data_IF_202121677872
#
_entry.id   IF_202121677872
#
_cell.length_a   1.000
_cell.length_b   1.000
_cell.length_c   1.000
_cell.angle_alpha   90.00
_cell.angle_beta   90.00
_cell.angle_gamma   90.00
#
_symmetry.space_group_name_H-M   'P 1'
#
loop_
_entity.id
_entity.type
_entity.pdbx_description
1 polymer ?
#
# COMPACT_ATOMS: atom_id res chain seq x y z
N UNK A 1 50.29 -1.70 14.08
CA UNK A 1 49.15 -1.92 14.31
C UNK A 1 48.62 -0.79 15.87
N UNK A 2 47.61 -0.44 16.21
CA UNK A 2 47.46 0.78 16.53
C UNK A 2 48.05 0.52 17.90
N UNK A 3 48.47 -0.44 18.12
CA UNK A 3 49.18 -0.28 19.61
C UNK A 3 47.69 -0.73 20.70
N UNK A 4 46.64 0.01 20.49
CA UNK A 4 45.52 0.14 21.62
C UNK A 4 44.94 -1.54 21.89
N UNK A 5 44.87 -2.16 22.92
CA UNK A 5 44.05 -2.75 23.51
C UNK A 5 42.74 -2.90 22.81
N UNK A 6 42.33 -3.83 22.11
CA UNK A 6 41.28 -4.38 21.26
C UNK A 6 39.94 -3.71 21.66
N UNK A 7 39.58 -3.56 22.99
CA UNK A 7 38.42 -3.03 23.91
C UNK A 7 38.84 -1.83 23.48
N UNK A 8 39.51 -0.70 23.39
CA UNK A 8 39.55 0.52 23.90
C UNK A 8 39.54 0.80 22.19
N UNK A 9 40.21 0.27 21.94
CA UNK A 9 39.83 0.21 20.11
C UNK A 9 38.22 0.13 19.65
N UNK A 10 37.84 -0.76 20.43
CA UNK A 10 36.29 -0.75 19.87
C UNK A 10 35.61 0.19 20.50
N UNK A 11 35.55 0.69 21.40
CA UNK A 11 35.14 1.93 22.32
C UNK A 11 35.23 3.50 21.56
N UNK A 12 36.47 3.52 21.28
CA UNK A 12 37.30 4.64 20.40
C UNK A 12 35.89 4.58 19.04
N UNK A 13 35.85 3.48 18.26
CA UNK A 13 34.94 3.28 17.42
C UNK A 13 33.48 4.00 17.57
N UNK A 14 32.85 3.70 18.54
CA UNK A 14 31.49 3.07 18.98
C UNK A 14 30.96 4.66 19.96
N UNK A 15 32.08 5.37 20.51
CA UNK A 15 31.93 6.49 21.52
C UNK A 15 31.25 7.66 20.80
N UNK A 16 31.30 7.90 19.66
CA UNK A 16 30.36 9.06 19.45
C UNK A 16 29.41 8.72 18.52
N UNK A 17 28.76 6.77 18.11
CA UNK A 17 28.19 6.56 17.40
C UNK A 17 26.34 6.60 17.97
N UNK A 18 25.40 7.14 17.37
CA UNK A 18 24.14 6.42 17.37
C UNK A 18 23.48 5.48 17.23
N UNK A 19 23.87 4.88 18.08
CA UNK A 19 23.19 3.10 17.78
C UNK A 19 21.82 3.32 17.47
N UNK A 20 21.18 2.67 16.39
CA UNK A 20 19.77 2.78 16.40
C UNK A 20 19.86 1.62 16.42
N UNK A 21 18.17 1.07 17.24
CA UNK A 21 18.22 -0.63 17.12
C UNK A 21 17.81 -1.10 15.71
N UNK A 22 17.75 -2.13 15.75
CA UNK A 22 17.63 -2.46 14.00
C UNK A 22 16.05 -2.42 14.60
N UNK A 23 14.89 -2.00 13.37
CA UNK A 23 13.99 -1.84 13.48
C UNK A 23 13.33 -3.03 13.29
N UNK A 24 12.14 -3.06 14.20
CA UNK A 24 11.68 -4.21 14.70
C UNK A 24 10.91 -4.44 13.28
N UNK A 25 11.02 -6.08 13.42
CA UNK A 25 10.58 -6.91 11.98
C UNK A 25 9.26 -7.34 11.82
N UNK A 26 8.33 -7.02 13.09
CA UNK A 26 6.95 -7.05 12.89
C UNK A 26 6.36 -6.09 12.52
N UNK A 27 7.12 -4.74 12.25
CA UNK A 27 6.54 -3.35 11.48
C UNK A 27 6.45 -3.68 10.07
N UNK A 28 7.40 -4.49 9.63
CA UNK A 28 8.00 -4.36 8.21
C UNK A 28 6.51 -4.83 7.58
N UNK A 29 6.31 -6.26 7.96
CA UNK A 29 4.77 -6.55 7.48
C UNK A 29 3.86 -5.67 7.28
N UNK A 30 3.30 -4.89 8.18
CA UNK A 30 2.72 -3.73 8.47
C UNK A 30 3.57 -2.54 7.36
N UNK A 31 4.05 -2.18 7.41
CA UNK A 31 4.51 -1.25 6.21
C UNK A 31 4.14 -1.46 4.73
N UNK A 32 4.56 -2.65 4.76
CA UNK A 32 4.54 -3.73 2.95
C UNK A 32 2.88 -3.59 3.05
N UNK A 33 2.36 -4.18 3.85
CA UNK A 33 0.61 -4.01 3.91
C UNK A 33 0.34 -2.79 3.40
N UNK A 34 0.41 -1.50 4.34
CA UNK A 34 -0.30 -0.40 4.04
C UNK A 34 0.60 0.54 2.55
N UNK A 35 1.86 0.24 2.63
CA UNK A 35 2.53 0.49 1.09
C UNK A 35 1.24 -0.02 -0.05
N UNK A 36 0.98 -1.35 0.30
CA UNK A 36 0.54 -2.19 -0.72
C UNK A 36 -1.08 -1.45 -1.25
N UNK A 37 -1.88 -0.76 -0.14
CA UNK A 37 -3.02 -0.09 0.04
C UNK A 37 -2.71 1.01 -0.30
N UNK A 38 -1.57 1.83 0.04
CA UNK A 38 -1.44 3.15 -1.02
C UNK A 38 -1.34 2.74 -2.21
N UNK A 39 -0.73 1.69 -2.57
CA UNK A 39 -0.80 1.99 -4.61
C UNK A 39 -1.81 1.58 -4.95
N UNK A 40 -2.66 0.99 -4.11
CA UNK A 40 -4.28 0.81 -4.92
C UNK A 40 -4.80 2.09 -4.85
N UNK A 41 -4.85 2.05 -3.87
CA UNK A 41 -5.70 3.43 -3.65
C UNK A 41 -5.02 4.55 -4.87
N UNK A 42 -4.24 4.62 -5.26
CA UNK A 42 -3.27 5.59 -5.87
C UNK A 42 -3.71 5.03 -7.17
N UNK A 43 -3.59 3.88 -8.28
CA UNK A 43 -4.22 3.71 -9.06
C UNK A 43 -5.68 3.40 -9.40
N UNK A 44 -6.65 3.38 -7.99
CA UNK A 44 -7.69 3.61 -8.49
C UNK A 44 -8.28 5.48 -8.59
N UNK A 45 -7.43 5.99 -7.82
CA UNK A 45 -7.47 7.91 -8.45
C UNK A 45 -7.00 8.43 -9.81
N UNK A 46 -6.11 7.26 -9.60
CA UNK A 46 -5.07 7.39 -11.14
C UNK A 46 -6.64 7.18 -12.35
N UNK A 47 -7.03 5.78 -12.22
CA UNK A 47 -8.30 5.45 -13.02
C UNK A 47 -9.45 6.18 -12.91
N UNK A 48 -9.65 6.79 -11.97
CA UNK A 48 -11.04 7.67 -11.43
C UNK A 48 -10.22 8.96 -12.90
N UNK A 49 -9.41 9.72 -12.11
CA UNK A 49 -9.03 10.71 -13.08
C UNK A 49 -8.51 10.62 -14.26
N UNK A 50 -8.21 9.44 -14.97
CA UNK A 50 -7.91 8.92 -16.14
C UNK A 50 -9.15 9.00 -17.09
N UNK A 51 -10.22 8.38 -16.41
CA UNK A 51 -11.55 7.67 -17.25
C UNK A 51 -12.43 8.52 -17.15
N UNK A 52 -11.92 10.44 -16.54
CA UNK A 52 -13.13 11.20 -16.49
C UNK A 52 -14.37 11.43 -16.69
N UNK A 53 -15.27 11.23 -16.20
CA UNK A 53 -16.95 10.57 -15.71
C UNK A 53 -16.70 9.85 -16.55
N UNK A 54 -17.26 7.85 -16.07
CA UNK A 54 -17.86 7.02 -16.94
C UNK A 54 -19.30 7.99 -17.70
N UNK A 55 -18.61 7.55 -18.90
CA UNK A 55 -19.58 8.47 -19.94
C UNK A 55 -21.22 8.15 -19.67
N UNK A 56 -22.10 9.12 -20.01
CA UNK A 56 -23.46 8.45 -20.12
C UNK A 56 -24.13 7.24 -20.35
N UNK A 57 -23.53 6.72 -21.61
CA UNK A 57 -23.56 5.74 -22.10
C UNK A 57 -23.44 4.70 -21.52
N UNK A 58 -21.97 4.48 -20.35
CA UNK A 58 -21.60 3.42 -19.47
C UNK A 58 -22.59 3.42 -18.52
N UNK A 59 -23.19 4.55 -18.07
CA UNK A 59 -23.99 4.40 -16.94
C UNK A 59 -25.29 3.99 -17.32
N UNK A 60 -25.85 4.21 -18.37
CA UNK A 60 -27.23 3.91 -18.85
C UNK A 60 -27.44 2.62 -19.12
N UNK A 61 -25.58 1.68 -19.55
CA UNK A 61 -25.60 0.31 -19.73
C UNK A 61 -25.61 -0.62 -18.22
N UNK A 62 -24.87 0.58 -17.35
CA UNK A 62 -25.08 -0.84 -16.27
C UNK A 62 -26.03 -0.15 -15.68
N UNK A 63 -27.40 0.64 -15.53
CA UNK A 63 -28.57 0.86 -15.40
C UNK A 63 -29.32 -0.18 -15.87
N UNK A 64 -29.52 -0.38 -17.58
CA UNK A 64 -30.06 -1.50 -18.11
C UNK A 64 -30.04 -2.78 -17.54
N UNK A 65 -28.65 -3.56 -17.14
CA UNK A 65 -28.79 -4.94 -17.05
C UNK A 65 -28.91 -5.00 -15.64
N UNK A 66 -29.16 -3.89 -14.59
CA UNK A 66 -29.48 -4.21 -13.22
C UNK A 66 -30.81 -3.97 -13.30
N UNK A 67 -31.87 -3.50 -14.48
CA UNK A 67 -33.30 -3.54 -14.07
C UNK A 67 -33.39 -4.72 -14.73
N UNK A 68 -32.28 -5.54 -15.83
CA UNK A 68 -33.00 -6.99 -16.53
C UNK A 68 -32.66 -8.19 -15.64
N UNK A 69 -31.74 -7.87 -14.51
CA UNK A 69 -31.39 -8.87 -13.42
C UNK A 69 -32.43 -8.66 -12.82
N UNK A 70 -32.82 -7.64 -12.32
CA UNK A 70 -33.92 -7.20 -10.79
C UNK A 70 -35.22 -8.02 -11.56
N UNK A 71 -35.96 -7.61 -12.35
CA UNK A 71 -36.84 -8.26 -13.62
C UNK A 71 -36.64 -9.85 -13.69
N UNK A 72 -35.47 -10.37 -13.50
CA UNK A 72 -35.55 -12.25 -14.11
C UNK A 72 -35.52 -12.79 -12.81
N UNK A 73 -35.06 -11.64 -11.63
CA UNK A 73 -34.96 -12.23 -10.03
C UNK A 73 -36.66 -12.39 -9.70
N UNK A 74 -37.52 -11.36 -9.74
CA UNK A 74 -38.45 -11.56 -9.93
C UNK A 74 -40.06 -12.10 -10.59
N UNK A 75 -39.41 -12.83 -11.99
CA UNK A 75 -40.31 -13.31 -12.55
C UNK A 75 -39.54 -14.92 -12.35
N UNK A 76 -38.73 -15.25 -12.03
CA UNK A 76 -38.32 -16.47 -12.21
C UNK A 76 -38.17 -17.07 -10.54
N UNK A 77 -37.83 -16.16 -9.34
CA UNK A 77 -38.03 -16.59 -7.98
C UNK A 77 -39.00 -15.62 -7.16
#
# INVERSE_FOLDING_TARGET
MSGLPREEYLRSLILDKEIHPRPCTHHAELVRQISGLCNNANQLAHRANSTGVAGQQSVDEMMRIAKEVWREIKENY
#
